data_IF_704523811033
#
_entry.id   IF_704523811033
#
_cell.length_a   1.000
_cell.length_b   1.000
_cell.length_c   1.000
_cell.angle_alpha   90.00
_cell.angle_beta   90.00
_cell.angle_gamma   90.00
#
_symmetry.space_group_name_H-M   'P 1'
#
loop_
_entity.id
_entity.type
_entity.pdbx_description
1 polymer ?
#
# COMPACT_ATOMS: atom_id res chain seq x y z
N UNK A 1 -12.17 -54.02 -51.66
CA UNK A 1 -12.69 -52.91 -50.31
C UNK A 1 -13.80 -54.06 -49.22
N UNK A 2 -13.50 -53.94 -48.24
CA UNK A 2 -14.17 -53.03 -46.93
C UNK A 2 -13.11 -52.17 -46.39
N UNK A 3 -13.35 -51.26 -45.91
CA UNK A 3 -12.07 -50.52 -44.84
C UNK A 3 -11.91 -50.89 -43.57
N UNK A 4 -10.41 -50.49 -43.48
CA UNK A 4 -9.83 -50.47 -41.82
C UNK A 4 -10.27 -48.70 -41.45
N UNK A 5 -11.52 -48.92 -40.18
CA UNK A 5 -11.57 -48.25 -39.35
C UNK A 5 -10.45 -47.52 -38.55
N UNK A 6 -9.61 -46.94 -38.38
CA UNK A 6 -8.92 -46.16 -37.53
C UNK A 6 -9.96 -45.83 -36.37
N UNK A 7 -9.32 -46.06 -35.47
CA UNK A 7 -10.07 -45.28 -34.20
C UNK A 7 -9.65 -43.82 -34.31
N UNK A 8 -10.34 -43.15 -33.59
CA UNK A 8 -9.97 -41.53 -33.13
C UNK A 8 -9.74 -41.48 -32.28
N UNK A 9 -8.26 -41.84 -31.93
CA UNK A 9 -7.49 -40.79 -30.54
C UNK A 9 -8.16 -39.44 -30.80
N UNK A 10 -9.16 -39.63 -29.63
CA UNK A 10 -9.16 -37.97 -28.91
C UNK A 10 -8.39 -37.49 -28.37
N UNK A 11 -7.31 -36.23 -29.09
CA UNK A 11 -6.56 -35.86 -28.51
C UNK A 11 -6.28 -35.77 -26.76
N UNK A 12 -6.23 -35.61 -25.53
CA UNK A 12 -5.87 -34.83 -24.55
C UNK A 12 -6.69 -33.44 -24.43
N UNK A 13 -7.08 -32.96 -23.87
CA UNK A 13 -7.81 -31.23 -23.77
C UNK A 13 -6.55 -31.12 -23.42
N UNK A 14 -5.88 -29.46 -24.02
CA UNK A 14 -4.64 -28.78 -23.86
C UNK A 14 -4.66 -28.84 -22.73
N UNK A 15 -3.40 -28.58 -21.64
CA UNK A 15 -3.40 -28.24 -20.46
C UNK A 15 -3.20 -27.14 -20.53
N UNK A 16 -4.23 -26.67 -19.75
CA UNK A 16 -4.58 -25.12 -19.17
C UNK A 16 -2.88 -24.87 -18.52
N UNK A 17 -2.21 -23.75 -19.28
CA UNK A 17 -1.54 -23.32 -18.39
C UNK A 17 -2.10 -22.11 -17.50
N UNK A 18 -1.60 -22.68 -15.92
CA UNK A 18 -1.75 -21.78 -15.24
C UNK A 18 -1.56 -20.63 -14.90
N UNK A 19 -0.46 -20.16 -15.87
CA UNK A 19 0.07 -18.36 -15.65
C UNK A 19 -0.67 -17.41 -15.89
N UNK A 20 -1.61 -17.48 -16.76
CA UNK A 20 -2.79 -16.47 -16.64
C UNK A 20 -3.09 -16.15 -14.93
N UNK A 21 -3.59 -17.64 -14.23
CA UNK A 21 -4.53 -17.58 -13.10
C UNK A 21 -3.43 -16.92 -11.69
N UNK A 22 -1.74 -17.28 -11.77
CA UNK A 22 -0.93 -17.27 -11.15
C UNK A 22 -0.64 -15.09 -11.12
N UNK A 23 -0.95 -14.35 -12.02
CA UNK A 23 -0.71 -12.94 -12.06
C UNK A 23 -2.18 -12.83 -11.18
N UNK A 24 -3.27 -13.19 -11.83
CA UNK A 24 -4.42 -12.65 -11.12
C UNK A 24 -4.32 -12.94 -9.85
N UNK A 25 -3.97 -13.68 -8.52
CA UNK A 25 -3.81 -13.24 -6.99
C UNK A 25 -3.08 -12.14 -6.73
N UNK A 26 -2.07 -11.66 -7.47
CA UNK A 26 -1.15 -10.72 -7.09
C UNK A 26 -2.01 -9.17 -8.03
N UNK A 27 -2.38 -9.23 -8.63
CA UNK A 27 -3.59 -8.00 -9.29
C UNK A 27 -5.14 -7.74 -8.57
N UNK A 28 -5.76 -9.12 -7.61
CA UNK A 28 -6.66 -8.54 -7.55
C UNK A 28 -6.30 -8.56 -5.92
N UNK A 29 -5.19 -8.92 -4.76
CA UNK A 29 -4.93 -8.28 -4.03
C UNK A 29 -4.81 -6.43 -3.75
N UNK A 30 -3.67 -6.38 -4.96
CA UNK A 30 -3.77 -4.54 -5.29
C UNK A 30 -4.97 -4.19 -5.85
N UNK A 31 -5.94 -4.57 -6.48
CA UNK A 31 -6.82 -4.10 -6.84
C UNK A 31 -8.18 -3.75 -5.32
N UNK A 32 -7.78 -5.07 -4.33
CA UNK A 32 -8.67 -5.15 -3.29
C UNK A 32 -7.56 -3.49 -2.39
N UNK A 33 -6.98 -3.51 -2.12
CA UNK A 33 -5.82 -2.48 -1.08
C UNK A 33 -6.01 -1.19 -2.12
N UNK A 34 -6.10 -1.16 -3.67
CA UNK A 34 -6.40 0.45 -3.64
C UNK A 34 -8.02 0.62 -3.16
N UNK A 35 -9.04 -0.15 -3.91
CA UNK A 35 -10.30 0.20 -3.20
C UNK A 35 -10.44 0.69 -1.67
N UNK A 36 -9.28 0.44 -0.93
CA UNK A 36 -9.96 0.49 0.49
C UNK A 36 -8.06 1.60 1.26
N UNK A 37 -7.66 1.87 0.02
CA UNK A 37 -6.53 3.22 -0.31
C UNK A 37 -7.66 4.59 -0.69
N UNK A 38 -8.25 4.24 -1.42
CA UNK A 38 -9.18 5.42 -1.88
C UNK A 38 -10.28 5.79 -0.98
N UNK A 39 -10.91 4.72 -0.15
CA UNK A 39 -11.57 4.69 0.99
C UNK A 39 -10.60 5.47 2.36
N UNK A 40 -9.40 5.70 2.62
CA UNK A 40 -9.02 6.47 3.45
C UNK A 40 -8.93 7.34 2.59
N UNK A 41 -8.02 8.23 2.16
CA UNK A 41 -8.22 9.27 1.85
C UNK A 41 -9.66 9.70 1.19
N UNK A 42 -10.45 9.15 0.88
CA UNK A 42 -11.98 10.14 1.08
C UNK A 42 -12.29 10.15 2.24
N UNK A 43 -12.28 9.65 3.23
CA UNK A 43 -12.52 9.80 4.25
C UNK A 43 -11.61 11.10 5.07
N UNK A 44 -10.18 10.69 5.13
CA UNK A 44 -9.13 12.38 5.39
C UNK A 44 -9.89 13.56 4.94
N UNK A 45 -10.23 13.51 3.22
CA UNK A 45 -10.78 14.89 2.76
C UNK A 45 -12.25 15.34 3.09
N UNK A 46 -12.96 14.20 3.29
CA UNK A 46 -14.62 14.51 3.40
C UNK A 46 -15.16 14.26 4.77
N UNK A 47 -14.16 13.73 5.63
CA UNK A 47 -15.11 12.96 6.41
C UNK A 47 -14.79 14.53 7.48
N UNK A 48 -16.18 15.06 8.60
CA UNK A 48 -15.94 16.20 9.52
C UNK A 48 -14.94 15.68 10.68
N UNK A 49 -14.74 14.29 11.07
CA UNK A 49 -13.99 14.12 12.19
C UNK A 49 -12.38 13.99 12.20
N UNK A 50 -12.02 13.90 10.71
CA UNK A 50 -10.69 13.44 10.24
C UNK A 50 -10.00 14.86 10.18
N UNK A 51 -10.25 15.79 10.63
CA UNK A 51 -9.44 17.01 11.23
C UNK A 51 -9.85 17.41 12.76
N UNK A 52 -10.86 16.29 13.62
CA UNK A 52 -10.57 16.94 14.65
C UNK A 52 -10.13 15.87 15.75
N UNK A 53 -9.24 14.76 15.60
CA UNK A 53 -8.84 13.82 15.88
C UNK A 53 -8.40 12.56 15.15
N UNK A 54 -7.54 11.61 15.80
CA UNK A 54 -6.74 10.57 15.08
C UNK A 54 -8.42 9.23 14.92
N UNK A 55 -8.60 9.14 14.47
CA UNK A 55 -9.88 7.58 14.34
C UNK A 55 -9.58 6.68 14.83
N UNK A 56 -8.17 6.04 15.29
CA UNK A 56 -7.78 5.22 16.30
C UNK A 56 -7.36 5.60 17.73
N UNK A 57 -7.77 7.08 17.89
CA UNK A 57 -7.89 7.62 19.37
C UNK A 57 -9.32 6.75 20.27
N UNK A 58 -8.92 6.34 21.02
CA UNK A 58 -9.73 4.75 21.97
C UNK A 58 -10.46 5.98 22.53
N UNK A 59 -10.66 7.05 23.07
CA UNK A 59 -11.27 8.20 24.11
C UNK A 59 -12.25 9.06 23.26
N UNK A 60 -12.41 8.68 21.59
CA UNK A 60 -13.07 9.65 21.00
C UNK A 60 -13.56 8.69 19.91
N UNK A 61 -12.69 7.62 19.01
CA UNK A 61 -13.44 6.85 18.07
C UNK A 61 -15.00 5.89 18.29
N UNK A 62 -15.12 5.82 17.30
CA UNK A 62 -16.24 4.68 17.43
C UNK A 62 -15.75 3.54 16.49
N UNK A 63 -16.35 2.26 16.74
CA UNK A 63 -15.49 0.93 16.49
C UNK A 63 -16.24 1.07 14.73
N UNK A 64 -16.92 1.85 14.45
CA UNK A 64 -17.57 1.75 12.58
C UNK A 64 -16.29 2.99 11.84
N UNK A 65 -15.77 4.07 12.85
CA UNK A 65 -14.62 4.56 12.54
C UNK A 65 -13.31 4.19 12.74
N UNK A 66 -13.10 3.36 14.02
CA UNK A 66 -11.84 2.78 13.74
C UNK A 66 -11.66 1.99 12.82
N UNK A 67 -12.55 0.73 12.68
CA UNK A 67 -12.47 -0.23 11.68
C UNK A 67 -12.37 0.35 10.00
N UNK A 68 -12.79 1.56 10.17
CA UNK A 68 -12.84 2.24 8.68
C UNK A 68 -11.61 2.79 8.22
N UNK A 69 -10.36 3.50 9.92
CA UNK A 69 -8.98 3.43 9.27
C UNK A 69 -8.25 2.35 9.55
N UNK A 70 -8.71 1.38 10.51
CA UNK A 70 -7.85 0.20 10.67
C UNK A 70 -7.46 -0.80 9.24
N UNK A 71 -8.82 -0.97 8.34
CA UNK A 71 -8.71 -1.89 7.50
C UNK A 71 -7.66 -0.97 6.45
N UNK A 72 -7.76 0.06 6.14
CA UNK A 72 -6.79 0.57 5.44
C UNK A 72 -5.06 0.76 5.79
N UNK A 73 -4.65 0.48 6.83
CA UNK A 73 -3.80 0.02 7.62
C UNK A 73 -3.42 -1.22 6.49
N UNK A 74 -3.94 -2.22 6.11
CA UNK A 74 -3.51 -2.96 4.46
C UNK A 74 -2.84 -2.71 3.73
N UNK A 75 -2.88 -1.29 3.07
CA UNK A 75 -2.44 -0.50 2.35
C UNK A 75 -0.97 -0.87 2.09
N UNK A 76 -0.45 0.22 2.49
CA UNK A 76 0.73 0.56 2.15
C UNK A 76 1.66 -0.63 2.50
N UNK A 77 1.77 -1.36 3.62
CA UNK A 77 2.89 -2.81 3.76
C UNK A 77 2.33 -4.04 2.20
N UNK A 78 1.52 -3.68 2.11
CA UNK A 78 0.88 -4.66 0.87
C UNK A 78 1.06 -4.05 -0.24
N UNK A 79 1.75 -2.94 -0.87
CA UNK A 79 1.98 -2.25 -1.93
C UNK A 79 3.58 -2.09 -1.94
N UNK A 80 4.16 -2.44 -0.75
CA UNK A 80 5.55 -2.44 -0.72
C UNK A 80 6.46 -3.77 -0.83
N UNK A 81 5.50 -4.24 -0.02
CA UNK A 81 5.60 -5.82 -0.32
C UNK A 81 5.84 -6.36 -1.53
N UNK A 82 4.29 -6.22 -2.15
CA UNK A 82 4.23 -6.75 -3.74
C UNK A 82 5.39 -6.08 -4.71
N UNK A 83 5.78 -4.83 -4.11
CA UNK A 83 6.58 -4.14 -5.25
C UNK A 83 7.89 -4.93 -4.94
N UNK A 84 8.54 -5.22 -4.04
CA UNK A 84 9.78 -6.36 -4.16
C UNK A 84 9.24 -7.67 -4.64
N UNK A 85 8.08 -8.17 -4.75
CA UNK A 85 7.82 -9.65 -5.45
C UNK A 85 7.59 -9.09 -6.88
N UNK A 86 7.45 -8.25 -6.77
CA UNK A 86 7.59 -7.77 -8.46
C UNK A 86 9.08 -7.98 -9.22
N UNK A 87 10.02 -7.21 -8.38
CA UNK A 87 11.26 -7.22 -8.95
C UNK A 87 11.67 -8.51 -9.00
N UNK A 88 11.70 -9.61 -7.82
CA UNK A 88 12.24 -10.86 -7.95
C UNK A 88 11.26 -11.54 -9.13
N UNK A 89 10.02 -11.16 -9.18
CA UNK A 89 9.29 -11.76 -10.78
C UNK A 89 10.22 -11.44 -12.12
N UNK A 90 10.27 -10.26 -12.14
CA UNK A 90 11.16 -8.93 -13.01
C UNK A 90 12.57 -9.96 -13.60
N UNK A 91 13.19 -10.61 -12.32
CA UNK A 91 14.54 -11.35 -12.43
C UNK A 91 14.19 -12.56 -13.17
N UNK A 92 13.56 -13.15 -12.37
CA UNK A 92 13.07 -14.38 -12.48
C UNK A 92 12.68 -14.71 -14.53
N UNK A 93 12.07 -13.76 -14.98
CA UNK A 93 11.24 -14.10 -16.30
C UNK A 93 12.43 -13.46 -17.48
N UNK A 94 13.79 -13.49 -17.11
CA UNK A 94 14.86 -13.65 -17.54
C UNK A 94 15.57 -12.13 -17.63
N UNK A 95 14.81 -11.00 -17.02
CA UNK A 95 15.67 -9.73 -17.42
C UNK A 95 16.91 -9.61 -16.82
N UNK A 96 18.29 -9.28 -17.12
CA UNK A 96 19.62 -8.98 -17.22
C UNK A 96 19.62 -8.55 -15.57
N UNK A 97 20.67 -8.66 -14.99
CA UNK A 97 20.84 -8.04 -13.87
C UNK A 97 21.05 -6.66 -13.83
N UNK A 98 21.69 -6.15 -15.16
CA UNK A 98 22.04 -4.75 -15.50
C UNK A 98 20.87 -4.33 -16.00
N UNK A 99 19.87 -4.72 -16.90
CA UNK A 99 18.67 -4.38 -17.28
C UNK A 99 17.88 -4.48 -16.36
N UNK A 100 17.84 -4.72 -15.10
CA UNK A 100 16.77 -4.67 -13.81
C UNK A 100 17.20 -3.62 -13.24
N UNK A 101 18.63 -3.41 -12.90
CA UNK A 101 19.29 -2.51 -12.46
C UNK A 101 19.22 -0.96 -12.94
N UNK A 102 19.29 -1.00 -14.47
CA UNK A 102 18.83 0.58 -14.77
C UNK A 102 17.76 0.57 -15.02
N UNK A 103 16.50 -0.35 -14.86
CA UNK A 103 15.19 -0.18 -14.55
C UNK A 103 14.81 0.22 -13.77
N UNK A 104 15.67 -0.58 -12.51
CA UNK A 104 14.76 0.36 -11.04
C UNK A 104 15.05 1.56 -10.41
N UNK A 105 16.69 2.03 -11.25
CA UNK A 105 16.94 3.31 -10.58
C UNK A 105 15.95 4.12 -11.41
N UNK A 106 15.84 4.04 -13.26
CA UNK A 106 15.19 4.74 -13.39
C UNK A 106 13.26 4.84 -13.18
N UNK A 107 13.24 3.50 -12.90
CA UNK A 107 11.72 3.71 -12.00
C UNK A 107 11.83 4.49 -10.62
N UNK A 108 12.52 4.14 -9.71
CA UNK A 108 12.35 4.74 -8.37
C UNK A 108 12.87 6.13 -8.81
N UNK A 109 13.93 6.98 -9.40
CA UNK A 109 13.75 8.27 -9.38
C UNK A 109 12.47 9.16 -10.34
N UNK A 110 12.00 8.38 -11.25
CA UNK A 110 10.38 8.80 -11.43
C UNK A 110 9.92 8.78 -10.63
N UNK A 111 9.58 7.71 -9.72
CA UNK A 111 8.52 8.05 -8.57
C UNK A 111 8.78 8.99 -7.65
N UNK A 112 9.81 8.96 -7.05
CA UNK A 112 10.35 10.14 -6.08
C UNK A 112 9.83 11.85 -7.24
N UNK A 113 10.64 12.02 -7.99
CA UNK A 113 10.12 12.84 -8.99
C UNK A 113 8.71 13.25 -9.10
N UNK A 114 7.64 12.64 -9.34
CA UNK A 114 6.31 12.33 -9.23
C UNK A 114 6.07 12.86 -7.67
N UNK A 115 6.26 12.18 -6.51
CA UNK A 115 6.17 12.61 -5.12
C UNK A 115 6.29 13.87 -5.22
N UNK A 116 7.61 14.63 -4.97
CA UNK A 116 7.89 15.66 -5.39
C UNK A 116 7.01 16.83 -5.93
N UNK A 117 6.30 16.45 -6.95
CA UNK A 117 5.31 17.31 -8.02
C UNK A 117 4.23 16.46 -7.85
N UNK A 118 3.73 16.41 -8.81
CA UNK A 118 2.33 16.21 -8.96
C UNK A 118 1.42 15.29 -7.84
N UNK A 119 2.23 14.38 -7.06
CA UNK A 119 1.72 13.91 -5.84
C UNK A 119 1.07 14.81 -4.59
N UNK A 120 2.55 15.42 -4.41
CA UNK A 120 2.78 16.32 -3.63
C UNK A 120 1.52 17.58 -4.00
N UNK A 121 1.60 17.91 -5.06
CA UNK A 121 0.73 18.98 -5.44
C UNK A 121 -0.87 18.54 -5.36
N UNK A 122 -1.18 17.67 -5.48
CA UNK A 122 -2.21 16.34 -5.41
C UNK A 122 -2.98 16.52 -4.37
N UNK A 123 -2.13 16.66 -3.77
CA UNK A 123 -2.65 16.39 -1.88
C UNK A 123 -2.52 17.51 -0.89
N UNK A 124 -1.94 18.79 -1.97
CA UNK A 124 -1.79 19.62 -1.37
C UNK A 124 -2.73 21.24 -1.58
N UNK A 125 -3.12 21.21 -2.89
CA UNK A 125 -3.58 21.98 -4.26
C UNK A 125 -2.75 23.45 -3.67
N UNK A 126 -1.57 23.13 -3.02
CA UNK A 126 -0.79 24.12 -3.42
C UNK A 126 0.79 24.35 -3.24
N UNK A 127 1.95 25.13 -3.63
CA UNK A 127 2.82 24.52 -4.02
C UNK A 127 4.12 26.05 -3.65
N UNK A 128 4.71 25.50 -2.82
CA UNK A 128 5.94 24.69 -2.43
C UNK A 128 5.52 24.07 -1.14
N UNK A 129 4.98 22.20 -1.02
CA UNK A 129 4.60 21.34 -0.31
C UNK A 129 5.65 20.26 -0.36
N UNK A 130 6.08 19.47 0.61
CA UNK A 130 6.52 18.41 -0.36
C UNK A 130 6.58 17.06 0.78
N UNK A 131 5.27 16.43 0.28
CA UNK A 131 4.64 15.40 1.35
C UNK A 131 4.79 13.43 0.98
N UNK A 132 6.01 13.33 1.72
CA UNK A 132 7.00 12.06 1.15
C UNK A 132 5.96 10.97 1.64
N UNK A 133 5.19 10.39 0.83
CA UNK A 133 4.68 9.19 0.92
C UNK A 133 4.94 8.11 0.98
N UNK A 134 4.24 6.94 0.81
CA UNK A 134 4.53 5.39 0.70
C UNK A 134 5.00 5.58 -0.82
N UNK A 135 4.76 6.48 -1.82
CA UNK A 135 5.53 6.48 -3.90
C UNK A 135 6.68 6.62 -3.14
N UNK A 136 6.70 7.82 -2.64
CA UNK A 136 8.32 8.11 -2.10
C UNK A 136 9.15 6.89 -1.57
N UNK A 137 8.59 5.96 -0.72
CA UNK A 137 9.30 5.05 0.19
C UNK A 137 9.33 4.08 -0.95
N UNK A 138 8.74 3.62 -1.82
CA UNK A 138 8.85 2.86 -2.79
C UNK A 138 9.85 2.73 -3.76
N UNK A 139 9.59 4.28 -4.32
CA UNK A 139 10.87 5.05 -5.02
C UNK A 139 12.39 4.84 -4.98
N UNK A 140 12.60 5.46 -3.53
CA UNK A 140 13.57 5.33 -2.63
C UNK A 140 14.35 3.77 -2.88
N UNK A 141 13.52 2.75 -2.26
CA UNK A 141 12.94 1.54 -2.17
C UNK A 141 13.42 0.78 -3.44
N UNK A 142 13.56 1.04 -4.52
CA UNK A 142 13.73 0.52 -5.85
C UNK A 142 15.47 0.88 -6.12
N UNK A 143 15.51 2.47 -5.91
CA UNK A 143 16.77 2.54 -6.33
C UNK A 143 17.71 1.72 -5.30
N UNK A 144 17.66 1.63 -3.72
CA UNK A 144 18.29 0.40 -3.23
C UNK A 144 18.04 -0.49 -3.69
N UNK A 145 17.13 -1.14 -4.06
CA UNK A 145 16.49 -2.35 -4.56
C UNK A 145 17.68 -2.72 -5.57
N UNK A 146 18.01 -1.91 -6.40
CA UNK A 146 18.88 -1.59 -7.97
C UNK A 146 20.29 -2.13 -7.18
N UNK A 147 20.74 -2.24 -5.80
CA UNK A 147 22.13 -2.32 -5.18
C UNK A 147 21.47 -4.26 -4.57
N UNK A 148 20.78 -3.84 -4.04
CA UNK A 148 20.39 -5.35 -3.00
C UNK A 148 20.01 -6.60 -4.06
N UNK A 149 19.22 -6.56 -5.31
CA UNK A 149 18.95 -7.80 -6.28
C UNK A 149 20.23 -8.35 -6.44
N UNK A 150 21.49 -7.47 -6.49
CA UNK A 150 22.57 -8.70 -6.84
C UNK A 150 23.03 -9.77 -5.92
N UNK A 151 22.18 -9.20 -4.85
CA UNK A 151 22.49 -10.48 -3.66
C UNK A 151 22.03 -11.68 -3.94
N UNK A 152 22.30 -12.84 -3.17
CA UNK A 152 21.17 -13.93 -3.37
C UNK A 152 20.31 -13.74 -2.52
N UNK A 153 18.90 -13.79 -3.11
CA UNK A 153 17.55 -13.49 -2.75
C UNK A 153 17.40 -13.88 -1.26
N UNK A 154 18.20 -14.68 -0.61
CA UNK A 154 18.13 -15.40 0.83
C UNK A 154 18.63 -14.54 1.83
N UNK A 155 19.87 -13.65 1.06
CA UNK A 155 20.14 -12.70 2.09
C UNK A 155 19.23 -11.55 2.19
N UNK A 156 18.82 -11.27 0.85
CA UNK A 156 18.01 -9.86 1.29
C UNK A 156 16.56 -10.07 1.84
N UNK A 157 16.17 -11.48 1.97
CA UNK A 157 15.09 -11.89 2.92
C UNK A 157 16.00 -11.80 4.09
N UNK A 158 17.14 -11.97 4.48
CA UNK A 158 17.27 -11.81 5.61
C UNK A 158 17.96 -10.36 6.31
N UNK A 159 18.12 -9.44 5.55
CA UNK A 159 18.11 -8.17 5.20
C UNK A 159 16.68 -7.49 5.98
N UNK A 160 15.91 -8.15 5.05
CA UNK A 160 14.40 -7.63 4.90
C UNK A 160 14.00 -7.70 6.57
N UNK A 161 14.24 -9.14 7.22
CA UNK A 161 13.72 -9.12 8.32
C UNK A 161 14.49 -8.13 9.16
N UNK A 162 16.00 -8.67 9.29
CA UNK A 162 17.05 -7.84 10.40
C UNK A 162 16.10 -6.01 10.46
N UNK A 163 15.56 -5.36 9.11
CA UNK A 163 15.60 -3.85 8.82
C UNK A 163 14.45 -4.11 9.68
N UNK A 164 13.14 -4.60 9.47
CA UNK A 164 11.43 -4.85 10.16
C UNK A 164 11.50 -5.20 11.55
N UNK A 165 12.36 -6.46 12.12
CA UNK A 165 12.37 -6.70 13.23
C UNK A 165 13.39 -6.07 13.98
N UNK A 166 14.61 -5.11 13.31
CA UNK A 166 15.37 -4.55 13.96
C UNK A 166 15.40 -2.78 14.03
N UNK A 167 14.49 -1.91 13.22
CA UNK A 167 14.61 -1.06 13.20
C UNK A 167 13.67 -0.43 14.46
N UNK A 168 13.06 -1.23 15.05
CA UNK A 168 12.39 -0.50 16.46
C UNK A 168 13.33 -0.38 17.62
N UNK A 169 14.30 -1.14 17.48
CA UNK A 169 15.68 -1.11 18.58
C UNK A 169 16.20 0.62 18.39
N UNK A 170 15.87 1.26 17.38
CA UNK A 170 16.59 2.53 17.26
C UNK A 170 15.90 3.52 17.62
N UNK A 171 14.40 3.30 18.14
CA UNK A 171 13.22 3.94 18.09
C UNK A 171 13.58 5.50 19.43
N UNK A 172 14.58 4.52 20.35
CA UNK A 172 15.44 5.62 21.58
C UNK A 172 15.76 6.91 20.62
N UNK A 173 16.09 6.59 19.26
CA UNK A 173 17.00 8.18 19.23
C UNK A 173 15.55 9.07 18.43
N UNK A 174 15.73 10.09 18.52
CA UNK A 174 14.76 11.08 18.14
C UNK A 174 15.21 12.09 17.60
N UNK A 175 14.49 12.34 16.01
CA UNK A 175 15.18 13.56 15.59
C UNK A 175 15.56 14.60 15.73
N UNK A 176 14.20 15.24 16.78
CA UNK A 176 14.35 16.34 17.72
C UNK A 176 15.96 16.47 18.42
N UNK A 177 16.68 15.05 18.63
CA UNK A 177 17.91 15.26 19.59
C UNK A 177 19.15 15.35 18.55
N UNK A 178 18.88 15.16 17.40
CA UNK A 178 19.71 15.24 15.93
C UNK A 178 19.33 17.05 15.80
N UNK A 179 20.54 17.41 14.76
CA UNK A 179 21.05 18.88 14.42
C UNK A 179 21.49 18.89 13.19
N UNK A 180 20.90 19.87 12.40
CA UNK A 180 21.28 20.41 10.70
C UNK A 180 20.51 19.04 9.55
N UNK A 181 21.64 18.60 8.99
CA UNK A 181 21.61 17.32 8.34
C UNK A 181 21.15 16.04 8.88
N UNK A 182 21.47 16.22 10.03
CA UNK A 182 21.34 14.64 10.32
C UNK A 182 20.37 14.73 10.84
N UNK A 183 19.50 15.49 11.28
CA UNK A 183 17.81 15.52 11.94
C UNK A 183 17.10 15.00 10.34
N UNK A 184 17.27 15.73 9.08
CA UNK A 184 16.51 15.30 8.08
C UNK A 184 17.34 13.74 7.42
N UNK A 185 18.21 13.42 7.95
CA UNK A 185 19.02 11.95 7.07
C UNK A 185 18.02 10.93 8.12
N UNK A 186 18.44 11.35 9.22
CA UNK A 186 17.26 10.39 9.95
C UNK A 186 15.58 10.31 9.90
N UNK A 187 15.19 11.29 9.89
CA UNK A 187 13.68 12.07 9.38
C UNK A 187 13.46 10.98 7.85
N UNK A 188 14.26 11.19 6.80
CA UNK A 188 14.43 10.02 5.89
C UNK A 188 14.26 9.05 5.62
N UNK A 189 15.23 8.89 6.61
CA UNK A 189 15.97 6.96 6.89
C UNK A 189 14.39 6.36 8.13
N UNK A 190 14.19 6.74 8.86
CA UNK A 190 13.73 6.10 10.24
C UNK A 190 12.75 6.33 10.88
N UNK A 191 12.09 7.99 10.67
CA UNK A 191 11.43 8.77 11.75
C UNK A 191 10.48 9.79 11.11
N UNK A 192 9.37 9.18 10.72
CA UNK A 192 8.21 10.16 10.45
C UNK A 192 8.27 11.88 10.58
N UNK A 193 7.78 12.77 10.20
CA UNK A 193 8.07 14.21 10.75
C UNK A 193 8.39 15.31 9.65
N UNK A 194 8.26 16.44 10.14
CA UNK A 194 8.13 18.02 9.25
C UNK A 194 10.28 17.68 8.59
N UNK A 195 10.14 18.41 7.59
CA UNK A 195 11.27 18.44 6.61
C UNK A 195 12.03 19.75 6.99
N UNK A 196 11.98 20.36 8.42
CA UNK A 196 12.43 21.30 9.06
C UNK A 196 12.69 22.37 7.99
N UNK A 197 13.57 23.14 7.61
CA UNK A 197 13.48 24.42 6.49
C UNK A 197 12.84 24.09 5.53
N UNK A 198 12.57 22.76 4.84
CA UNK A 198 11.88 22.76 3.72
C UNK A 198 9.96 22.65 4.10
N UNK A 199 9.12 23.22 3.33
CA UNK A 199 8.11 22.56 3.64
C UNK A 199 7.40 21.56 3.20
N UNK A 200 7.16 21.17 4.28
CA UNK A 200 6.39 19.65 4.14
C UNK A 200 7.03 18.75 4.95
N UNK A 201 6.48 17.57 5.05
CA UNK A 201 6.74 16.41 5.94
C UNK A 201 6.94 14.97 5.21
N UNK A 202 7.76 13.57 5.99
CA UNK A 202 7.94 12.76 5.60
C UNK A 202 6.98 11.92 6.15
N UNK A 203 6.06 10.95 5.70
CA UNK A 203 5.43 10.33 6.39
C UNK A 203 5.41 8.61 6.47
N UNK A 204 6.45 8.36 5.36
CA UNK A 204 6.92 7.16 4.82
C UNK A 204 8.55 6.77 5.31
N UNK A 205 9.54 6.78 6.20
CA UNK A 205 10.56 6.73 6.33
C UNK A 205 10.95 5.26 5.63
N UNK A 206 12.41 5.91 5.02
CA UNK A 206 12.83 5.00 3.77
C UNK A 206 13.17 3.51 4.89
N UNK A 207 13.67 3.05 5.79
CA UNK A 207 13.98 2.23 6.30
C UNK A 207 13.58 0.87 6.66
N UNK A 208 12.53 1.33 7.30
CA UNK A 208 11.35 0.14 7.97
C UNK A 208 10.75 -0.33 6.29
N UNK A 209 9.98 0.64 5.78
CA UNK A 209 9.52 0.19 4.31
C UNK A 209 10.40 -0.65 3.36
N UNK A 210 11.62 -0.22 3.00
CA UNK A 210 12.88 -0.85 2.02
C UNK A 210 12.63 -2.26 3.28
N UNK A 211 12.65 -2.65 4.72
CA UNK A 211 12.74 -3.97 5.26
C UNK A 211 11.32 -4.92 4.60
N UNK A 212 10.70 -4.44 4.67
CA UNK A 212 9.02 -5.03 3.85
C UNK A 212 9.22 -5.10 2.43
N UNK A 213 9.62 -4.24 1.47
CA UNK A 213 9.87 -4.45 0.19
C UNK A 213 11.07 -6.00 -0.40
N UNK A 214 12.39 -6.21 0.83
CA UNK A 214 13.64 -6.89 0.86
C UNK A 214 12.58 -8.56 1.36
N UNK A 215 11.91 -8.04 2.63
CA UNK A 215 10.57 -9.41 2.59
C UNK A 215 9.51 -9.82 1.48
N UNK A 216 9.30 -9.14 0.59
CA UNK A 216 8.67 -9.40 -0.36
C UNK A 216 9.12 -9.75 -1.97
N UNK A 217 10.99 -9.00 -1.86
CA UNK A 217 11.73 -9.82 -2.85
C UNK A 217 12.03 -11.30 -2.41
N UNK A 218 13.00 -11.41 -1.39
CA UNK A 218 13.26 -12.36 -0.75
C UNK A 218 12.03 -13.42 -0.97
N UNK A 219 10.72 -13.31 -0.09
CA UNK A 219 9.62 -14.64 -0.32
C UNK A 219 8.83 -14.56 -1.88
N UNK A 220 9.11 -13.76 -3.02
CA UNK A 220 8.99 -13.86 -4.64
C UNK A 220 8.88 -14.65 -5.24
N UNK A 221 9.81 -15.73 -4.79
CA UNK A 221 10.10 -17.18 -5.40
C UNK A 221 8.05 -17.80 -5.10
N UNK A 222 7.64 -17.97 -4.18
CA UNK A 222 6.30 -18.62 -3.84
C UNK A 222 5.46 -18.39 -4.69
N UNK A 223 5.40 -17.29 -5.59
CA UNK A 223 4.64 -16.98 -6.44
C UNK A 223 5.07 -17.43 -7.96
N UNK A 224 6.10 -18.22 -8.08
CA UNK A 224 6.16 -19.06 -8.87
C UNK A 224 6.21 -20.18 -8.73
N UNK A 225 5.86 -20.98 -7.55
CA UNK A 225 5.41 -22.76 -7.42
C UNK A 225 4.28 -22.79 -7.74
N UNK A 226 3.67 -24.16 -8.17
CA UNK A 226 2.37 -24.74 -8.55
C UNK A 226 1.56 -24.49 -7.35
N UNK A 227 0.00 -24.22 -8.11
CA UNK A 227 -0.85 -23.59 -7.26
C UNK A 227 -0.97 -24.78 -5.72
N UNK A 228 -0.87 -26.11 -5.36
CA UNK A 228 -0.95 -26.66 -4.44
C UNK A 228 0.10 -25.96 -3.43
N UNK A 229 1.19 -25.98 -4.10
CA UNK A 229 2.59 -25.97 -3.19
C UNK A 229 2.58 -24.06 -2.46
N UNK A 230 1.96 -23.39 -3.58
CA UNK A 230 1.81 -21.94 -3.46
C UNK A 230 1.37 -21.38 -2.28
N UNK A 231 -0.49 -22.26 -2.83
CA UNK A 231 -1.17 -22.09 -1.39
C UNK A 231 -1.07 -22.66 0.10
N UNK A 232 -0.34 -23.98 -0.12
CA UNK A 232 0.33 -24.03 1.50
C UNK A 232 1.17 -22.95 1.79
N UNK A 233 2.41 -22.64 1.15
CA UNK A 233 2.94 -21.68 1.48
C UNK A 233 2.79 -20.18 1.67
N UNK A 234 1.94 -19.88 1.70
CA UNK A 234 0.81 -18.46 1.51
C UNK A 234 -0.02 -18.70 2.93
N UNK A 235 -0.43 -19.94 2.84
CA UNK A 235 -1.16 -20.46 4.64
C UNK A 235 -0.07 -20.47 5.53
N UNK A 236 1.05 -21.15 5.29
CA UNK A 236 2.13 -21.04 6.31
C UNK A 236 2.60 -20.07 6.66
N UNK A 237 2.90 -18.26 5.85
CA UNK A 237 3.15 -17.14 6.10
C UNK A 237 2.38 -16.30 6.69
N UNK A 238 1.19 -16.97 6.37
CA UNK A 238 -0.42 -16.45 7.38
C UNK A 238 -0.53 -16.91 8.58
N UNK A 239 -0.48 -17.85 8.85
CA UNK A 239 -0.13 -18.48 9.90
C UNK A 239 1.29 -18.27 11.11
N UNK A 240 2.25 -17.77 10.70
CA UNK A 240 3.45 -17.15 10.63
C UNK A 240 3.50 -16.32 11.56
N UNK A 241 3.17 -15.33 10.26
CA UNK A 241 2.60 -14.02 10.81
C UNK A 241 1.73 -13.73 11.91
N UNK A 242 0.75 -14.47 11.82
CA UNK A 242 -0.38 -13.95 12.74
C UNK A 242 -0.25 -14.73 14.02
N UNK A 243 0.48 -15.64 13.99
CA UNK A 243 0.12 -16.24 15.04
C UNK A 243 2.02 -15.46 16.24
N UNK A 244 3.19 -15.35 15.19
CA UNK A 244 4.02 -14.32 15.80
C UNK A 244 3.89 -13.09 16.28
N UNK A 245 2.43 -12.53 15.95
CA UNK A 245 1.67 -11.26 16.21
C UNK A 245 1.17 -11.66 17.50
N UNK A 246 0.03 -12.61 17.89
CA UNK A 246 -0.41 -12.68 19.11
C UNK A 246 0.90 -13.12 20.23
N UNK A 247 1.85 -14.07 19.63
CA UNK A 247 2.83 -14.13 20.82
C UNK A 247 3.30 -13.06 20.81
N UNK A 248 3.81 -12.34 20.26
CA UNK A 248 4.20 -10.81 20.65
C UNK A 248 3.19 -9.53 21.17
N UNK A 249 2.19 -9.32 20.64
CA UNK A 249 1.31 -8.35 21.07
C UNK A 249 0.18 -9.16 22.04
N UNK A 250 -0.13 -9.92 22.46
CA UNK A 250 -0.73 -10.37 23.44
C UNK A 250 -0.06 -10.09 24.89
N UNK A 251 1.00 -10.55 25.24
CA UNK A 251 1.39 -10.16 26.42
C UNK A 251 2.65 -8.88 26.53
N UNK A 252 2.06 -8.15 25.30
CA UNK A 252 2.83 -6.55 25.33
C UNK A 252 4.54 -6.94 25.42
N UNK A 253 4.92 -7.89 24.34
CA UNK A 253 6.41 -7.69 24.09
C UNK A 253 6.83 -7.12 23.47
N UNK A 254 8.13 -7.45 22.85
CA UNK A 254 8.90 -6.55 21.67
C UNK A 254 7.90 -6.42 20.22
N UNK A 255 7.38 -5.33 19.80
CA UNK A 255 6.75 -5.63 18.27
C UNK A 255 6.58 -3.81 17.94
N UNK A 256 5.86 -3.33 19.06
CA UNK A 256 5.02 -2.15 18.82
C UNK A 256 5.47 -1.34 20.22
N UNK A 257 5.48 -0.09 20.27
CA UNK A 257 6.20 1.02 21.05
C UNK A 257 4.79 0.72 21.97
N UNK A 258 3.76 1.29 21.75
CA UNK A 258 2.31 1.52 22.21
C UNK A 258 1.82 0.18 22.57
N UNK A 259 2.02 -0.15 23.76
CA UNK A 259 1.12 -1.09 24.79
C UNK A 259 -0.34 -1.32 24.81
N UNK A 260 -1.14 -2.37 24.33
CA UNK A 260 -2.34 -2.02 24.50
C UNK A 260 -2.91 -1.85 26.41
N UNK A 261 -3.76 -1.44 26.45
CA UNK A 261 -3.95 -1.30 28.36
C UNK A 261 -4.96 -2.09 28.16
N UNK A 262 -5.50 -2.41 29.55
CA UNK A 262 -6.71 -3.40 30.14
C UNK A 262 -8.14 -2.15 30.16
N UNK A 263 -8.75 -2.04 28.98
CA UNK A 263 -9.53 -0.83 28.75
C UNK A 263 -10.99 -1.62 29.84
N UNK A 264 -11.94 -0.68 30.37
CA UNK A 264 -13.39 -1.21 30.84
C UNK A 264 -14.13 -1.69 30.66
N UNK A 265 -14.48 -1.70 28.53
CA UNK A 265 -15.39 -1.70 27.80
C UNK A 265 -14.39 -3.18 26.96
N UNK A 266 -14.83 -4.15 27.24
CA UNK A 266 -14.01 -5.32 26.29
C UNK A 266 -13.89 -4.96 24.88
N UNK A 267 -15.06 -4.37 24.12
CA UNK A 267 -14.63 -4.19 22.89
C UNK A 267 -13.70 -3.22 23.01
N UNK A 268 -13.72 -1.97 23.30
CA UNK A 268 -12.22 -1.89 23.26
C UNK A 268 -11.26 -2.00 23.52
N UNK A 269 -10.84 -3.22 24.41
CA UNK A 269 -9.97 -4.02 24.37
C UNK A 269 -9.15 -4.32 23.54
N UNK A 270 -10.29 -5.31 22.56
CA UNK A 270 -10.02 -4.93 21.49
C UNK A 270 -9.57 -4.67 20.11
N UNK A 271 -10.08 -3.05 20.58
CA UNK A 271 -9.47 -2.04 19.15
C UNK A 271 -8.25 -1.59 19.80
N UNK A 272 -7.83 -2.19 21.13
CA UNK A 272 -6.65 -1.69 21.71
C UNK A 272 -5.15 -2.75 21.04
N UNK A 273 -5.36 -3.87 21.14
CA UNK A 273 -5.02 -4.98 20.83
C UNK A 273 -4.70 -4.88 19.35
N UNK A 274 -5.61 -4.47 18.67
CA UNK A 274 -5.44 -3.97 17.31
C UNK A 274 -4.63 -3.04 16.85
N UNK A 275 -4.88 -1.80 17.69
CA UNK A 275 -3.92 -0.30 17.33
C UNK A 275 -2.55 -0.81 17.67
N UNK A 276 -1.77 -0.82 16.28
CA UNK A 276 -0.52 -0.89 16.03
C UNK A 276 0.29 -0.02 15.15
N UNK A 277 1.54 0.50 15.33
CA UNK A 277 2.09 1.57 14.87
C UNK A 277 2.21 1.91 13.94
N UNK A 278 1.89 2.56 13.03
CA UNK A 278 2.04 2.70 11.03
C UNK A 278 2.96 3.30 10.83
N UNK A 279 3.49 4.46 11.70
CA UNK A 279 4.34 5.32 11.29
C UNK A 279 5.73 6.04 12.59
N UNK A 280 6.87 5.11 12.39
CA UNK A 280 6.91 3.82 11.11
C UNK A 280 6.13 3.00 11.78
N UNK A 281 6.01 1.78 10.28
CA UNK A 281 5.77 0.53 10.59
C UNK A 281 6.10 -0.57 11.79
N UNK A 282 5.54 -0.84 12.57
CA UNK A 282 6.41 -1.67 13.74
C UNK A 282 6.49 -2.88 13.29
N UNK A 283 6.51 -3.57 14.30
CA UNK A 283 7.16 -5.36 13.26
C UNK A 283 5.48 -5.97 13.82
N UNK A 284 5.08 -5.56 14.51
CA UNK A 284 3.48 -5.68 15.14
C UNK A 284 2.42 -5.53 14.10
N UNK A 285 2.79 -4.48 13.62
CA UNK A 285 1.81 -4.23 12.59
C UNK A 285 2.30 -4.62 11.36
N UNK A 286 3.78 -5.03 10.84
CA UNK A 286 4.41 -5.21 9.69
C UNK A 286 3.70 -6.95 9.81
N UNK A 287 3.89 -7.73 10.88
CA UNK A 287 3.48 -8.99 10.82
C UNK A 287 1.84 -9.21 10.86
N UNK A 288 1.05 -8.29 11.06
CA UNK A 288 -0.59 -8.33 11.54
C UNK A 288 -1.27 -7.90 9.88
N UNK A 289 -0.28 -6.51 9.24
CA UNK A 289 -1.01 -6.65 7.86
C UNK A 289 -0.89 -7.31 6.72
N UNK A 290 0.68 -8.03 6.79
CA UNK A 290 1.31 -8.54 5.75
C UNK A 290 0.12 -10.45 6.10
N UNK A 291 0.48 -10.47 7.49
CA UNK A 291 -0.98 -11.83 7.82
C UNK A 291 -1.82 -11.90 7.44
N UNK A 292 -2.85 -10.49 7.18
CA UNK A 292 -3.95 -10.25 6.57
C UNK A 292 -4.09 -10.28 5.15
N UNK A 293 -3.06 -9.85 4.45
CA UNK A 293 -2.79 -9.64 3.03
C UNK A 293 -2.31 -11.42 2.65
N UNK A 294 -2.11 -12.53 3.79
CA UNK A 294 -1.95 -13.28 2.49
C UNK A 294 -3.12 -14.51 3.01
N UNK A 295 -4.07 -13.86 3.81
CA UNK A 295 -5.17 -14.60 4.34
C UNK A 295 -6.46 -14.34 2.95
N UNK A 296 -6.18 -12.95 2.51
CA UNK A 296 -6.69 -12.38 1.35
C UNK A 296 -6.50 -12.77 0.32
N UNK A 297 -5.10 -13.23 -0.01
CA UNK A 297 -4.78 -13.70 -1.64
C UNK A 297 -5.03 -15.40 -1.68
N UNK A 298 -5.20 -15.85 -0.41
CA UNK A 298 -6.22 -17.30 -0.11
C UNK A 298 -7.47 -17.04 -0.65
N UNK A 299 -8.05 -16.11 -0.54
CA UNK A 299 -9.96 -16.11 -0.57
C UNK A 299 -10.11 -15.21 -1.53
N UNK A 300 -9.52 -14.49 -2.48
CA UNK A 300 -10.03 -13.13 -3.13
C UNK A 300 -10.00 -14.34 -4.93
N UNK A 301 -9.43 -15.17 -5.16
CA UNK A 301 -9.59 -16.16 -6.51
C UNK A 301 -10.62 -16.52 -6.17
N UNK A 302 -11.68 -17.18 -5.17
CA UNK A 302 -12.86 -17.68 -5.29
C UNK A 302 -14.06 -16.68 -5.07
N UNK A 303 -13.85 -15.11 -4.75
CA UNK A 303 -14.74 -14.17 -4.95
C UNK A 303 -15.77 -14.45 -6.90
N UNK A 304 -16.60 -14.56 -6.61
CA UNK A 304 -17.90 -14.42 -7.80
C UNK A 304 -17.20 -13.05 -8.94
N UNK A 305 -17.24 -13.82 -10.17
CA UNK A 305 -16.36 -12.98 -11.41
C UNK A 305 -17.07 -11.36 -11.18
N UNK A 306 -17.96 -10.87 -10.60
CA UNK A 306 -18.72 -9.53 -10.59
C UNK A 306 -17.39 -8.77 -10.10
N UNK A 307 -17.27 -9.09 -8.88
CA UNK A 307 -16.10 -8.85 -7.83
C UNK A 307 -14.78 -8.43 -8.17
N UNK A 308 -14.28 -9.24 -9.10
CA UNK A 308 -13.40 -9.68 -9.59
C UNK A 308 -12.79 -8.96 -10.18
N UNK A 309 -13.52 -8.83 -11.17
CA UNK A 309 -13.47 -7.46 -12.64
C UNK A 309 -13.21 -6.13 -12.16
N UNK A 310 -13.27 -5.52 -11.50
CA UNK A 310 -13.07 -4.06 -10.83
C UNK A 310 -12.02 -4.48 -10.38
N UNK A 311 -11.10 -4.99 -9.12
CA UNK A 311 -10.29 -5.68 -8.67
C UNK A 311 -9.49 -5.79 -9.45
N UNK A 312 -9.85 -6.50 -10.31
CA UNK A 312 -8.14 -6.71 -11.63
C UNK A 312 -8.42 -5.44 -12.45
N UNK A 313 -8.99 -4.75 -12.76
CA UNK A 313 -9.23 -3.79 -13.63
C UNK A 313 -8.25 -2.62 -12.67
N UNK A 314 -8.32 -2.44 -11.20
CA UNK A 314 -7.35 -1.20 -10.62
C UNK A 314 -6.32 -1.99 -10.15
N UNK A 315 -6.03 -3.57 -9.77
CA UNK A 315 -4.87 -3.86 -9.35
C UNK A 315 -3.83 -4.34 -10.78
N UNK A 316 -4.50 -3.91 -11.97
CA UNK A 316 -3.66 -4.05 -13.50
C UNK A 316 -3.24 -2.48 -13.55
N UNK A 317 -3.74 -1.52 -12.55
CA UNK A 317 -3.64 -0.05 -13.39
C UNK A 317 -3.37 0.63 -12.29
N UNK A 318 -2.04 -0.14 -10.78
CA UNK A 318 -2.28 0.37 -9.78
C UNK A 318 -2.15 2.02 -9.71
N UNK A 319 -0.81 2.45 -10.74
CA UNK A 319 -0.18 3.61 -10.49
C UNK A 319 -1.25 4.69 -11.15
N UNK A 320 -1.52 4.57 -12.12
CA UNK A 320 -2.62 5.21 -13.17
C UNK A 320 -3.80 5.76 -11.66
N UNK A 321 -4.70 4.70 -11.36
CA UNK A 321 -5.49 4.81 -10.21
C UNK A 321 -4.88 5.67 -8.85
N UNK A 322 -3.68 4.91 -8.53
CA UNK A 322 -3.45 5.90 -7.51
C UNK A 322 -3.00 7.79 -8.18
N UNK A 323 -2.68 7.47 -9.45
CA UNK A 323 -2.71 9.69 -9.74
C UNK A 323 -3.53 10.31 -10.02
N UNK A 324 -5.08 9.36 -10.37
CA UNK A 324 -6.22 9.75 -10.11
C UNK A 324 -6.83 9.95 -9.62
N UNK A 325 -7.07 8.64 -8.68
CA UNK A 325 -8.02 9.12 -7.39
C UNK A 325 -7.64 10.03 -6.24
N UNK A 326 -6.36 11.01 -6.42
CA UNK A 326 -6.10 11.81 -5.56
C UNK A 326 -6.57 13.32 -6.38
N UNK A 327 -6.77 13.44 -7.48
CA UNK A 327 -7.33 14.68 -7.84
C UNK A 327 -8.88 14.20 -8.14
N UNK A 328 -9.26 13.36 -8.22
CA UNK A 328 -10.95 13.00 -8.01
C UNK A 328 -11.37 13.41 -6.78
N UNK A 329 -10.76 12.91 -5.74
CA UNK A 329 -10.81 12.83 -4.09
C UNK A 329 -10.89 14.52 -3.73
N UNK A 330 -10.07 15.06 -3.91
CA UNK A 330 -9.55 16.10 -3.47
C UNK A 330 -10.85 17.29 -4.13
N UNK A 331 -10.75 17.37 -5.68
CA UNK A 331 -11.52 18.15 -6.59
C UNK A 331 -12.84 17.90 -5.99
N UNK A 332 -13.25 16.72 -5.98
CA UNK A 332 -14.25 16.12 -5.25
C UNK A 332 -15.01 16.90 -3.94
N UNK A 333 -13.72 17.23 -3.00
CA UNK A 333 -14.11 17.75 -2.11
C UNK A 333 -14.27 19.28 -2.13
N UNK A 334 -13.59 19.87 -2.90
CA UNK A 334 -13.41 21.27 -3.07
C UNK A 334 -14.73 21.97 -3.84
N UNK A 335 -15.43 20.76 -4.55
CA UNK A 335 -16.12 20.94 -5.43
C UNK A 335 -17.92 21.22 -4.72
N UNK A 336 -17.53 20.14 -3.92
CA UNK A 336 -18.90 19.79 -2.73
C UNK A 336 -18.70 20.91 -1.73
N UNK A 337 -17.77 21.59 -1.45
CA UNK A 337 -16.96 22.74 -0.37
C UNK A 337 -17.87 24.01 -1.00
N UNK A 338 -17.74 24.15 -2.04
CA UNK A 338 -17.96 25.09 -2.95
C UNK A 338 -19.97 25.51 -2.81
N UNK A 339 -20.38 24.35 -2.93
CA UNK A 339 -21.68 24.12 -2.78
C UNK A 339 -21.74 24.40 -1.79
N UNK A 340 -21.39 24.36 -0.62
CA UNK A 340 -21.83 24.93 0.72
C UNK A 340 -21.61 25.83 0.82
N UNK A 341 -20.71 26.74 0.25
CA UNK A 341 -20.16 28.54 0.52
C UNK A 341 -19.23 28.42 1.06
N UNK A 342 -18.57 27.37 0.90
CA UNK A 342 -16.71 27.34 1.08
C UNK A 342 -16.09 27.85 0.29
N UNK A 343 -15.01 29.02 0.64
CA UNK A 343 -13.83 29.41 -0.88
C UNK A 343 -13.30 28.38 -0.96
N UNK A 344 -12.90 28.46 -2.42
CA UNK A 344 -11.63 27.26 -3.22
C UNK A 344 -10.43 27.40 -2.56
N UNK A 345 -10.16 28.68 -1.61
CA UNK A 345 -8.99 28.84 -0.86
C UNK A 345 -8.56 28.03 -0.57
N UNK A 346 -9.80 27.69 0.46
CA UNK A 346 -9.46 27.00 1.60
C UNK A 346 -9.11 25.68 1.84
N UNK A 347 -9.49 25.08 0.42
CA UNK A 347 -8.74 23.79 0.09
C UNK A 347 -7.91 23.73 -0.52
N UNK A 348 -7.16 25.13 -0.51
CA UNK A 348 -5.43 24.75 -1.42
C UNK A 348 -4.79 24.79 0.16
N UNK A 349 -3.59 24.53 0.35
CA UNK A 349 -2.58 24.17 0.99
C UNK A 349 -3.22 23.10 2.31
N UNK A 350 -3.77 22.36 2.15
CA UNK A 350 -4.59 20.97 2.78
C UNK A 350 -3.49 20.96 3.87
N UNK A 351 -3.02 20.28 3.42
CA UNK A 351 -2.00 19.49 4.60
C UNK A 351 -0.95 20.55 5.39
N UNK A 352 -1.03 21.85 5.34
CA UNK A 352 0.11 22.87 5.68
C UNK A 352 -1.12 23.83 6.83
N UNK A 353 -2.23 23.42 6.22
CA UNK A 353 -3.18 24.46 7.42
C UNK A 353 -4.52 23.61 7.49
N UNK A 354 -4.77 22.31 8.44
CA UNK A 354 -5.72 21.30 8.30
C UNK A 354 -6.52 22.19 8.97
N UNK A 355 -6.71 22.82 10.15
CA UNK A 355 -7.97 23.52 10.90
C UNK A 355 -8.15 24.57 10.02
N UNK A 356 -8.06 25.21 9.05
CA UNK A 356 -9.09 26.15 8.31
C UNK A 356 -10.34 25.50 7.77
N UNK A 357 -10.76 24.42 7.35
CA UNK A 357 -11.92 24.12 6.93
C UNK A 357 -12.50 23.57 8.17
N UNK A 358 -11.58 22.46 8.91
CA UNK A 358 -12.72 22.48 10.01
C UNK A 358 -13.36 23.77 10.76
N UNK A 359 -12.66 25.10 10.61
CA UNK A 359 -13.32 26.29 11.42
C UNK A 359 -14.49 26.66 10.50
N UNK A 360 -14.59 26.72 8.90
CA UNK A 360 -15.79 26.64 8.15
C UNK A 360 -16.58 25.55 8.28
N UNK A 361 -16.49 24.86 9.34
CA UNK A 361 -17.44 23.95 9.09
C UNK A 361 -17.38 22.62 8.15
N UNK A 362 -16.38 22.37 7.61
CA UNK A 362 -16.01 21.32 6.80
C UNK A 362 -16.58 20.11 6.93
N UNK A 363 -17.51 19.42 6.30
CA UNK A 363 -16.74 17.77 6.19
C UNK A 363 -18.46 17.13 6.06
N UNK A 364 -18.71 16.00 6.16
CA UNK A 364 -19.74 15.17 5.70
C UNK A 364 -19.66 13.89 6.99
N UNK A 365 -20.83 13.25 7.18
CA UNK A 365 -20.93 12.15 7.83
C UNK A 365 -20.54 10.95 7.27
N UNK A 366 -20.03 10.34 8.26
CA UNK A 366 -19.04 8.78 8.17
C UNK A 366 -20.05 7.54 6.89
N UNK A 367 -21.46 8.07 6.61
CA UNK A 367 -22.12 7.31 5.72
C UNK A 367 -22.06 7.86 4.61
N UNK A 368 -21.99 9.44 4.68
CA UNK A 368 -21.82 9.96 2.72
C UNK A 368 -20.62 9.84 2.68
N UNK A 369 -19.63 9.80 3.26
CA UNK A 369 -18.29 9.77 2.80
C UNK A 369 -18.35 8.39 2.70
N UNK A 370 -19.04 7.10 2.70
CA UNK A 370 -19.17 5.94 1.85
C UNK A 370 -19.78 5.79 0.36
N UNK A 371 -20.96 6.59 0.69
CA UNK A 371 -21.77 7.36 -0.55
C UNK A 371 -20.26 7.89 -1.16
N UNK A 372 -19.81 8.51 -1.35
CA UNK A 372 -18.79 9.50 -2.00
C UNK A 372 -17.52 8.53 -2.58
N UNK A 373 -17.34 7.59 -1.40
CA UNK A 373 -16.27 6.62 -2.13
C UNK A 373 -17.08 5.66 -3.18
N UNK A 374 -18.08 5.01 -3.09
CA UNK A 374 -18.34 4.73 -4.27
C UNK A 374 -18.48 4.76 -5.57
N UNK A 375 -19.17 6.52 -5.51
CA UNK A 375 -18.96 7.19 -6.48
C UNK A 375 -17.61 7.78 -7.27
N UNK A 376 -16.80 7.90 -6.31
CA UNK A 376 -15.28 7.76 -6.96
C UNK A 376 -14.43 6.54 -6.95
N UNK A 377 -14.84 4.96 -6.59
CA UNK A 377 -14.36 4.12 -7.58
C UNK A 377 -15.18 3.69 -8.90
N UNK A 378 -16.69 4.22 -9.17
CA UNK A 378 -17.58 4.02 -10.41
C UNK A 378 -16.69 4.94 -11.25
N UNK A 379 -16.32 6.07 -10.95
CA UNK A 379 -15.51 6.97 -11.84
C UNK A 379 -14.41 6.63 -12.48
N UNK A 380 -13.53 5.85 -11.12
CA UNK A 380 -11.82 5.41 -11.87
C UNK A 380 -12.21 4.36 -12.65
N UNK A 381 -13.10 3.15 -12.33
CA UNK A 381 -13.16 1.97 -12.93
C UNK A 381 -13.14 1.94 -14.30
N UNK A 382 -13.79 2.74 -15.16
CA UNK A 382 -13.82 2.64 -16.54
C UNK A 382 -12.47 3.30 -17.21
N UNK A 383 -11.87 3.94 -16.52
CA UNK A 383 -10.60 4.67 -16.86
C UNK A 383 -9.41 3.49 -16.55
N UNK A 384 -9.31 2.77 -15.21
CA UNK A 384 -8.49 1.54 -14.84
C UNK A 384 -8.53 0.62 -16.10
N UNK A 385 -9.88 0.04 -16.78
CA UNK A 385 -10.46 -0.80 -17.38
C UNK A 385 -9.69 -0.56 -18.42
N UNK A 386 -10.18 0.56 -19.38
CA UNK A 386 -9.63 1.07 -20.69
C UNK A 386 -8.34 1.17 -21.21
N UNK A 387 -7.18 1.48 -19.71
CA UNK A 387 -6.28 1.31 -19.86
C UNK A 387 -5.62 0.28 -20.03
N UNK A 388 -6.05 -0.83 -18.24
CA UNK A 388 -5.97 -2.33 -18.62
C UNK A 388 -5.80 -2.78 -20.26
N UNK A 389 -6.75 -2.56 -21.19
CA UNK A 389 -7.00 -3.15 -21.88
C UNK A 389 -5.94 -2.52 -22.89
N UNK A 390 -5.57 -1.30 -23.22
CA UNK A 390 -4.75 -0.78 -23.60
C UNK A 390 -3.38 -1.15 -23.70
N UNK A 391 -2.84 -1.34 -22.43
CA UNK A 391 -1.55 -1.96 -21.83
C UNK A 391 -1.36 -3.27 -22.75
N UNK A 392 -2.17 -4.18 -22.71
CA UNK A 392 -2.72 -5.63 -23.39
C UNK A 392 -1.73 -5.48 -25.13
N UNK A 393 -2.46 -4.14 -25.55
CA UNK A 393 -2.22 -4.17 -27.07
C UNK A 393 -1.30 -3.37 -27.46
N UNK A 394 -0.45 -3.05 -26.37
CA UNK A 394 0.47 -2.00 -27.18
C UNK A 394 1.55 -2.18 -25.81
N UNK A 395 2.99 -1.57 -26.47
CA UNK A 395 4.20 -1.89 -25.88
C UNK A 395 4.99 -0.70 -25.92
N UNK A 396 4.76 0.92 -25.68
CA UNK A 396 5.49 1.81 -25.84
C UNK A 396 6.06 1.63 -24.62
N UNK A 397 7.21 2.36 -24.43
CA UNK A 397 8.17 2.48 -23.50
C UNK A 397 7.90 3.17 -22.11
N UNK A 398 6.83 4.52 -22.21
CA UNK A 398 6.67 4.97 -21.55
C UNK A 398 5.44 3.70 -20.50
N UNK A 399 5.04 2.98 -21.34
CA UNK A 399 3.68 2.23 -20.51
C UNK A 399 4.34 1.29 -19.40
N UNK A 400 5.33 1.50 -18.89
CA UNK A 400 6.31 1.13 -17.83
C UNK A 400 6.18 1.74 -16.55
N UNK A 401 6.29 2.62 -17.26
CA UNK A 401 6.13 4.43 -16.96
C UNK A 401 4.77 4.86 -15.87
N UNK A 402 3.47 3.98 -15.91
CA UNK A 402 2.36 4.34 -15.45
C UNK A 402 1.61 3.20 -15.30
#
# INVERSE_FOLDING_TARGET
MPESEAGAESDPPPIQTDAPRRLDIIDLLRGLVLVLMVLDHTRDYFNKDALAFDPLDLEKTTPVLFFTRWITHLCAPTFVFLSGVSIFLQQARGKTEWRLTGHLLARGLWLVALELTLISFGFNFGYPFFFLQVIFAIGVGMILMAVLHWLPGRSVLIIGIALVAGHGLLGGVKAETLQGTDQVIWRLAMEPGGLGSLPGMIVYPVIPWLGIMCLGYGLGFIFQLEALSRRRAITLLAAGFLGLFLILRLPNLYGDQNPWEWQSNPGLMVLDILNVSKYPPSLDYTLLMLGLAMCLCLTLTHLPRLFQLPLLAFGRTPFLTYLLHIYIVHGGALLLGLVQGIPAAHFANFLGNPGQLAKDGWGISLWQVYVVWLVILCLLYPVSRAYARFRMTHRQWWLSYL
#
